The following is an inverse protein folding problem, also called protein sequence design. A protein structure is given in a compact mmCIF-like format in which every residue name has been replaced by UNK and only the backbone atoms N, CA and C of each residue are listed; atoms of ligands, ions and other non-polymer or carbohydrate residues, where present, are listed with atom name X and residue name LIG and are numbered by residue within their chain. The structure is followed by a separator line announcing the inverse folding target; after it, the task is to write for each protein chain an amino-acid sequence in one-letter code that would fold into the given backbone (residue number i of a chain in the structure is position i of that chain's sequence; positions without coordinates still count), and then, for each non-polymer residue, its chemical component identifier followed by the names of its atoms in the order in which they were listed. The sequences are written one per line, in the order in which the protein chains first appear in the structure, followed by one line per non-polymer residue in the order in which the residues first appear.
data_IF_787711181367
#
_entry.id   IF_787711181367
#
_cell.length_a   1.000
_cell.length_b   1.000
_cell.length_c   1.000
_cell.angle_alpha   90.00
_cell.angle_beta   90.00
_cell.angle_gamma   90.00
#
_symmetry.space_group_name_H-M   'P 1'
#
loop_
_entity.id
_entity.type
_entity.pdbx_description
1 polymer ?
#
# COMPACT_ATOMS: atom_id res chain seq x y z
N UNK A 1 -12.09 12.43 -19.20
CA UNK A 1 -10.84 12.90 -18.18
C UNK A 1 -11.43 13.03 -18.43
N UNK A 2 -11.53 12.57 -18.36
CA UNK A 2 -11.55 12.78 -17.43
C UNK A 2 -11.94 12.59 -16.67
N UNK A 3 -11.84 12.19 -16.90
CA UNK A 3 -12.13 12.18 -15.91
C UNK A 3 -11.66 12.47 -16.12
N UNK A 4 -11.74 12.07 -16.32
CA UNK A 4 -11.85 12.18 -15.24
C UNK A 4 -12.17 12.21 -15.36
N UNK A 5 -12.53 12.26 -15.50
CA UNK A 5 -12.48 12.19 -15.05
C UNK A 5 -13.07 11.59 -14.26
N UNK A 6 -13.68 11.33 -14.77
CA UNK A 6 -15.01 11.31 -14.22
C UNK A 6 -15.91 10.12 -14.15
N UNK A 7 -16.39 9.65 -15.07
CA UNK A 7 -16.95 8.28 -14.66
C UNK A 7 -15.95 7.19 -14.19
N UNK A 8 -14.48 6.88 -14.36
CA UNK A 8 -13.50 6.53 -14.17
C UNK A 8 -13.90 6.24 -12.35
N UNK A 9 -14.72 6.27 -11.51
CA UNK A 9 -14.89 7.07 -10.23
C UNK A 9 -15.42 5.74 -9.74
N UNK A 10 -16.38 5.15 -11.01
CA UNK A 10 -16.94 3.86 -10.86
C UNK A 10 -16.21 2.27 -11.72
N UNK A 11 -15.28 2.31 -12.02
CA UNK A 11 -14.51 1.33 -12.78
C UNK A 11 -13.85 0.58 -11.75
N UNK A 12 -13.95 -0.64 -11.42
CA UNK A 12 -13.29 -1.68 -11.07
C UNK A 12 -12.33 -1.51 -10.62
N UNK A 13 -11.56 -1.34 -11.85
CA UNK A 13 -9.83 -1.35 -11.72
C UNK A 13 -9.43 0.35 -11.01
N UNK A 14 -10.47 0.98 -10.37
CA UNK A 14 -9.96 2.24 -9.81
C UNK A 14 -9.09 1.60 -8.32
N UNK A 15 -8.28 2.75 -8.69
CA UNK A 15 -7.33 2.30 -6.90
C UNK A 15 -7.42 3.56 -5.95
N UNK A 16 -7.39 2.83 -4.76
CA UNK A 16 -7.83 3.49 -3.86
C UNK A 16 -6.85 3.38 -2.58
N UNK A 17 -6.60 5.05 -2.28
CA UNK A 17 -5.70 5.03 -1.44
C UNK A 17 -5.89 4.85 0.31
N UNK A 18 -4.74 4.44 0.69
CA UNK A 18 -4.74 4.16 1.97
C UNK A 18 -3.66 5.14 2.81
N UNK A 19 -3.73 5.46 3.97
CA UNK A 19 -2.09 5.93 4.69
C UNK A 19 -2.05 5.36 5.87
N UNK A 20 -1.12 4.43 5.85
CA UNK A 20 -0.70 4.08 7.18
C UNK A 20 0.67 4.08 8.14
N UNK A 21 0.67 5.53 8.09
CA UNK A 21 1.66 5.98 8.59
C UNK A 21 1.22 5.79 10.33
N UNK A 22 -0.22 6.20 10.98
CA UNK A 22 -0.28 5.70 11.94
C UNK A 22 0.37 4.33 12.82
N UNK A 23 0.77 3.53 12.15
CA UNK A 23 0.67 2.24 12.39
C UNK A 23 2.32 1.93 12.42
N UNK A 24 3.65 3.22 12.07
CA UNK A 24 4.55 2.94 12.00
C UNK A 24 5.38 3.00 13.67
N UNK A 25 5.78 2.41 14.07
CA UNK A 25 6.01 2.35 15.62
C UNK A 25 7.55 2.44 15.73
N UNK A 26 8.66 2.24 14.87
CA UNK A 26 9.70 1.89 15.13
C UNK A 26 9.85 0.44 15.22
N UNK A 27 8.89 -0.50 15.46
CA UNK A 27 9.37 -1.81 16.16
C UNK A 27 8.67 -2.40 14.71
N UNK A 28 7.87 -2.46 14.60
CA UNK A 28 7.13 -3.34 13.68
C UNK A 28 7.33 -3.17 11.93
N UNK A 29 7.39 -4.24 11.17
CA UNK A 29 7.88 -4.28 9.79
C UNK A 29 6.09 -4.53 8.98
N UNK A 30 5.49 -4.99 9.94
CA UNK A 30 3.72 -5.64 8.85
C UNK A 30 3.06 -4.85 9.27
N UNK A 31 2.22 -4.66 8.21
CA UNK A 31 1.29 -3.24 8.51
C UNK A 31 0.27 -3.99 7.44
N UNK A 32 -1.26 -3.10 8.06
CA UNK A 32 -2.78 -3.77 7.75
C UNK A 32 -3.09 -2.87 6.88
N UNK A 33 -3.70 -3.12 5.87
CA UNK A 33 -4.55 -2.08 5.32
C UNK A 33 -6.02 -2.58 5.45
N UNK A 34 -6.36 -1.42 5.51
CA UNK A 34 -8.43 -1.29 5.80
C UNK A 34 -8.76 -2.35 5.06
N UNK A 35 -8.63 -2.69 3.86
CA UNK A 35 -9.52 -2.98 2.76
C UNK A 35 -8.61 -4.54 2.46
N UNK A 36 -9.02 -5.46 2.24
CA UNK A 36 -8.70 -6.66 1.17
C UNK A 36 -8.66 -6.01 -0.58
N UNK A 37 -7.62 -6.47 -0.89
CA UNK A 37 -7.20 -6.31 -2.00
C UNK A 37 -6.73 -7.15 -3.36
N UNK A 38 -6.93 -7.24 -4.29
CA UNK A 38 -6.67 -7.97 -5.56
C UNK A 38 -5.20 -8.28 -5.32
N UNK A 39 -4.27 -9.59 -4.87
CA UNK A 39 -3.21 -9.88 -5.39
C UNK A 39 -2.14 -9.41 -6.52
N UNK A 40 -1.50 -8.76 -5.92
CA UNK A 40 -0.63 -8.00 -7.05
C UNK A 40 -0.81 -6.49 -7.59
N UNK A 41 -2.22 -6.31 -6.96
CA UNK A 41 -2.88 -4.90 -7.24
C UNK A 41 -2.28 -3.77 -6.12
N UNK A 42 -1.15 -3.71 -6.14
CA UNK A 42 -1.19 -2.78 -4.67
C UNK A 42 0.27 -1.98 -5.08
N UNK A 43 0.19 -0.61 -4.59
CA UNK A 43 1.57 -0.04 -4.82
C UNK A 43 2.05 0.44 -3.53
N UNK A 44 3.25 0.80 -3.25
CA UNK A 44 3.56 1.42 -1.78
C UNK A 44 4.54 2.22 -1.65
N UNK A 45 3.94 2.94 -0.86
CA UNK A 45 5.21 4.17 -1.21
C UNK A 45 5.51 4.80 0.49
N UNK A 46 6.84 4.80 0.49
CA UNK A 46 7.49 5.21 1.84
C UNK A 46 7.89 6.42 1.67
N UNK A 47 7.45 7.48 2.04
CA UNK A 47 8.34 8.68 2.15
C UNK A 47 8.17 9.46 0.44
N UNK A 48 6.62 8.95 0.22
CA UNK A 48 6.64 9.70 -1.18
C UNK A 48 7.27 8.65 -2.02
N UNK A 49 8.36 7.53 -2.18
CA UNK A 49 8.77 6.82 -2.84
C UNK A 49 8.33 5.28 -2.85
N UNK A 50 7.97 4.80 -4.52
CA UNK A 50 7.84 3.81 -4.46
C UNK A 50 8.84 2.73 -4.44
N UNK A 51 8.17 1.84 -3.26
CA UNK A 51 9.02 0.24 -3.41
C UNK A 51 8.63 -0.93 -3.64
N UNK A 52 9.52 -1.66 -3.93
CA UNK A 52 9.77 -2.63 -4.76
C UNK A 52 8.96 -4.00 -4.25
N UNK A 53 8.09 -4.89 -4.71
CA UNK A 53 7.81 -6.29 -3.91
C UNK A 53 8.80 -6.99 -4.61
N UNK A 54 8.85 -8.03 -3.40
CA UNK A 54 10.13 -9.31 -3.16
C UNK A 54 11.03 -9.22 -2.05
N UNK A 55 10.80 -11.15 -1.95
CA UNK A 55 11.80 -11.26 -0.69
C UNK A 55 13.10 -11.08 -0.71
N UNK A 56 13.61 -9.99 -1.30
CA UNK A 56 14.97 -9.51 -1.48
C UNK A 56 14.73 -8.51 -1.58
N UNK A 57 13.88 -7.25 -1.77
CA UNK A 57 13.41 -5.94 -2.14
C UNK A 57 12.92 -5.09 -0.95
N UNK A 58 12.03 -4.53 -0.77
CA UNK A 58 11.32 -4.03 0.04
C UNK A 58 10.29 -4.70 0.61
N UNK A 59 9.68 -5.19 0.57
CA UNK A 59 8.11 -5.49 0.65
C UNK A 59 7.72 -7.55 0.40
N UNK A 60 7.02 -7.28 1.35
CA UNK A 60 6.30 -9.02 0.45
C UNK A 60 4.85 -8.40 0.72
N UNK A 61 4.00 -9.55 -0.11
CA UNK A 61 2.57 -9.75 0.50
C UNK A 61 2.03 -10.78 1.38
N UNK A 62 2.21 -10.29 2.63
CA UNK A 62 1.57 -11.66 3.11
C UNK A 62 0.30 -12.18 3.44
N UNK A 63 -0.67 -11.00 2.81
CA UNK A 63 -2.16 -11.64 2.72
C UNK A 63 -2.84 -10.29 1.83
N UNK A 64 -3.83 -10.87 1.59
CA UNK A 64 -5.02 -10.05 0.81
C UNK A 64 -5.77 -8.55 1.60
N UNK A 65 -4.57 -8.40 3.37
CA UNK A 65 -4.71 -7.48 3.85
C UNK A 65 -3.48 -6.63 4.65
N UNK A 66 -2.45 -7.51 4.33
CA UNK A 66 -1.15 -7.14 5.09
C UNK A 66 -0.01 -7.57 4.27
N UNK A 67 1.04 -6.20 4.45
CA UNK A 67 2.30 -6.39 3.75
C UNK A 67 3.42 -6.50 4.99
N UNK A 68 4.14 -7.05 4.68
CA UNK A 68 5.40 -6.57 5.44
C UNK A 68 7.08 -6.57 4.63
N UNK A 69 7.33 -5.39 5.26
CA UNK A 69 8.55 -4.81 4.70
C UNK A 69 10.13 -5.81 5.24
N UNK A 70 10.56 -5.75 4.69
CA UNK A 70 12.48 -6.12 4.86
C UNK A 70 12.94 -5.84 5.92
N UNK A 71 12.35 -4.13 6.03
CA UNK A 71 13.12 -3.55 7.67
C UNK A 71 12.23 -2.67 8.07
N UNK A 72 12.35 -1.85 9.05
CA UNK A 72 11.53 -1.63 9.85
C UNK A 72 11.38 -0.07 9.81
N UNK A 73 10.52 0.53 9.33
CA UNK A 73 10.22 1.69 9.15
C UNK A 73 10.66 2.35 9.96
N UNK A 74 10.97 3.94 10.04
CA UNK A 74 11.32 4.76 11.23
C UNK A 74 10.06 5.77 11.68
N UNK A 75 10.22 5.51 13.03
CA UNK A 75 8.99 6.54 13.43
C UNK A 75 9.45 7.88 12.92
N UNK A 76 8.32 8.79 12.01
CA UNK A 76 8.21 10.22 11.62
C UNK A 76 7.78 9.82 10.02
N UNK A 77 8.44 8.49 9.44
CA UNK A 77 8.17 8.01 7.98
C UNK A 77 6.80 8.09 7.51
N UNK A 78 6.59 8.19 6.29
CA UNK A 78 5.27 8.60 6.16
C UNK A 78 4.83 7.22 4.94
N UNK A 79 3.74 6.45 5.39
CA UNK A 79 3.53 5.04 4.68
C UNK A 79 2.38 5.31 4.32
N UNK A 80 2.37 5.13 2.76
CA UNK A 80 0.66 5.01 1.98
C UNK A 80 0.42 4.06 0.75
N UNK A 81 -0.50 3.49 0.39
CA UNK A 81 -0.32 2.16 -0.44
C UNK A 81 -2.02 2.44 -0.66
N UNK A 82 -1.76 1.86 -1.92
CA UNK A 82 -2.41 2.22 -3.74
C UNK A 82 -3.03 1.29 -3.91
N UNK A 83 -4.47 0.37 -3.90
CA UNK A 83 -4.86 -0.78 -4.10
C UNK A 83 -5.77 -0.83 -4.90
N UNK A 84 -5.65 -2.27 -5.35
CA UNK A 84 -7.34 -2.28 -6.28
C UNK A 84 -8.19 -3.49 -5.44
N UNK A 85 -9.63 -2.71 -4.99
CA UNK A 85 -10.09 -3.45 -3.97
C UNK A 85 -10.25 -4.88 -4.54
N UNK A 86 -10.89 -5.77 -3.50
CA UNK A 86 -11.53 -6.80 -4.14
C UNK A 86 -13.27 -6.72 -4.17
#
# INVERSE_FOLDING_TARGET
MVDVKGGRLSDPTYWNQYELTSQINGITDTFTIPAAYVSGKILVFLNGLERIVGATKDYTELSDTQIKFNYVPEVGEHLEVWIIKK
#
